data_IF_088897102444
#
_entry.id   IF_088897102444
#
_cell.length_a   1.000
_cell.length_b   1.000
_cell.length_c   1.000
_cell.angle_alpha   90.00
_cell.angle_beta   90.00
_cell.angle_gamma   90.00
#
_symmetry.space_group_name_H-M   'P 1'
#
loop_
_entity.id
_entity.type
_entity.pdbx_description
1 polymer ?
#
# COMPACT_ATOMS: atom_id res chain seq x y z
N UNK A 1 13.92 -19.84 -5.75
CA UNK A 1 13.29 -19.12 -5.04
C UNK A 1 12.53 -20.40 -2.87
N UNK A 2 12.48 -19.08 -2.44
CA UNK A 2 11.97 -19.86 -1.19
C UNK A 2 10.82 -19.68 -1.09
N UNK A 3 9.83 -21.10 -0.60
CA UNK A 3 8.74 -20.65 -1.14
C UNK A 3 7.89 -19.90 0.10
N UNK A 4 6.62 -19.54 0.24
CA UNK A 4 6.23 -18.50 0.83
C UNK A 4 5.15 -19.54 1.48
N UNK A 5 5.68 -20.01 2.73
CA UNK A 5 5.23 -21.39 2.90
C UNK A 5 3.78 -20.60 4.43
N UNK A 6 2.99 -21.44 4.10
CA UNK A 6 1.45 -20.99 5.83
C UNK A 6 1.21 -19.51 4.83
N UNK A 7 0.07 -19.03 6.43
CA UNK A 7 -0.29 -17.45 6.24
C UNK A 7 -1.34 -17.83 5.35
N UNK A 8 -2.01 -18.61 4.27
CA UNK A 8 -3.31 -19.28 3.57
C UNK A 8 -4.75 -18.44 3.61
N UNK A 9 -4.82 -18.35 5.21
CA UNK A 9 -5.88 -17.61 5.55
C UNK A 9 -5.94 -16.26 5.55
N UNK A 10 -4.40 -15.20 5.83
CA UNK A 10 -4.00 -14.31 6.00
C UNK A 10 -4.13 -13.67 4.69
N UNK A 11 -3.51 -15.08 3.57
CA UNK A 11 -3.45 -14.38 2.20
C UNK A 11 -5.17 -13.68 1.65
N UNK A 12 -5.63 -15.02 2.13
CA UNK A 12 -6.97 -15.16 1.81
C UNK A 12 -7.76 -14.05 1.93
N UNK A 13 -7.34 -13.60 3.53
CA UNK A 13 -8.37 -12.62 3.93
C UNK A 13 -7.90 -10.68 3.03
N UNK A 14 -6.67 -11.17 2.68
CA UNK A 14 -6.21 -9.47 2.34
C UNK A 14 -6.70 -9.38 0.73
N UNK A 15 -6.64 -10.81 0.29
CA UNK A 15 -7.66 -10.52 -1.25
C UNK A 15 -8.84 -10.13 -1.52
N UNK A 16 -9.49 -11.49 -0.84
CA UNK A 16 -10.70 -10.75 -0.10
C UNK A 16 -11.10 -9.02 -0.37
N UNK A 17 -10.42 -8.78 0.16
CA UNK A 17 -10.37 -7.07 0.61
C UNK A 17 -10.24 -6.30 -0.58
N UNK A 18 -9.01 -6.66 -0.77
CA UNK A 18 -8.74 -5.85 -2.53
C UNK A 18 -9.87 -6.14 -3.65
N UNK A 19 -10.41 -7.47 -3.73
CA UNK A 19 -11.55 -7.75 -4.45
C UNK A 19 -13.12 -7.13 -4.11
N UNK A 20 -12.74 -6.72 -3.21
CA UNK A 20 -14.03 -5.83 -2.55
C UNK A 20 -15.03 -4.86 -3.55
N UNK A 21 -16.28 -4.99 -3.67
CA UNK A 21 -16.72 -3.37 -4.28
C UNK A 21 -16.88 -2.08 -3.35
N UNK A 22 -16.31 -2.30 -2.02
CA UNK A 22 -16.40 -1.32 -1.24
C UNK A 22 -14.87 -0.37 -0.87
N UNK A 23 -14.46 0.65 -0.80
CA UNK A 23 -13.42 1.30 -0.04
C UNK A 23 -13.02 0.17 1.29
N UNK A 24 -12.00 -0.35 1.50
CA UNK A 24 -11.87 -1.20 2.35
C UNK A 24 -10.53 -0.12 2.83
N UNK A 25 -10.29 -0.89 4.50
CA UNK A 25 -9.19 -0.53 5.01
C UNK A 25 -8.42 -1.09 6.00
N UNK A 26 -7.07 -2.03 5.35
CA UNK A 26 -6.61 -2.88 6.75
C UNK A 26 -5.30 -2.35 7.25
N UNK A 27 -5.50 -2.79 8.52
CA UNK A 27 -4.34 -2.45 9.06
C UNK A 27 -3.81 -3.83 9.76
N UNK A 28 -1.93 -3.84 9.46
CA UNK A 28 -1.36 -5.02 9.79
C UNK A 28 -0.64 -4.90 10.43
N UNK A 29 -1.22 -5.49 11.97
CA UNK A 29 -0.04 -5.52 12.94
C UNK A 29 0.39 -6.81 13.61
N UNK A 30 1.45 -6.84 14.54
CA UNK A 30 1.74 -8.14 14.98
C UNK A 30 3.43 -7.94 15.64
N UNK A 31 3.74 -8.85 15.91
CA UNK A 31 5.10 -8.88 16.94
C UNK A 31 6.14 -8.66 16.08
N UNK A 32 7.23 -8.23 16.28
CA UNK A 32 8.36 -8.12 15.45
C UNK A 32 8.30 -9.18 14.83
N UNK A 33 9.22 -9.06 13.45
CA UNK A 33 10.17 -10.46 12.87
C UNK A 33 9.01 -10.89 12.44
N UNK A 34 7.76 -11.34 12.73
CA UNK A 34 7.03 -12.17 11.98
C UNK A 34 6.49 -11.98 10.46
N UNK A 35 7.00 -11.60 9.90
CA UNK A 35 6.87 -11.43 8.12
C UNK A 35 5.40 -10.72 7.80
N UNK A 36 5.53 -9.96 8.32
CA UNK A 36 3.80 -8.97 8.01
C UNK A 36 4.71 -8.11 6.37
N UNK A 37 5.44 -8.21 6.63
CA UNK A 37 5.62 -6.77 5.46
C UNK A 37 5.60 -8.09 3.91
N UNK A 38 6.41 -9.19 4.37
CA UNK A 38 6.76 -10.34 3.60
C UNK A 38 4.88 -11.08 2.76
N UNK A 39 3.94 -10.89 3.79
CA UNK A 39 2.77 -11.34 3.74
C UNK A 39 2.58 -10.10 3.13
N UNK A 40 2.13 -9.30 2.63
CA UNK A 40 1.72 -7.98 2.25
C UNK A 40 2.10 -8.02 0.75
N UNK A 41 3.67 -8.32 0.75
CA UNK A 41 4.52 -8.41 -0.49
C UNK A 41 3.63 -9.57 -1.31
N UNK A 42 3.55 -10.70 -0.93
CA UNK A 42 3.22 -12.02 -1.37
C UNK A 42 1.70 -11.92 -1.56
N UNK A 43 0.35 -11.19 -0.53
CA UNK A 43 -0.60 -10.88 -0.94
C UNK A 43 -1.05 -10.14 -2.73
N UNK A 44 0.17 -9.08 -2.90
CA UNK A 44 -0.08 -8.11 -3.73
C UNK A 44 0.77 -8.69 -4.96
N UNK A 45 1.43 -10.21 -4.98
CA UNK A 45 2.01 -10.29 -6.79
C UNK A 45 0.98 -10.82 -7.38
N UNK A 46 -0.25 -10.79 -7.71
CA UNK A 46 -1.20 -10.87 -8.95
C UNK A 46 -1.75 -9.63 -9.02
N UNK A 47 -1.06 -8.65 -8.16
CA UNK A 47 -1.58 -7.34 -7.95
C UNK A 47 -0.32 -6.33 -8.76
N UNK A 48 -0.64 -6.02 -10.48
CA UNK A 48 0.77 -5.33 -10.59
C UNK A 48 0.79 -3.91 -11.01
N UNK A 49 -0.51 -3.13 -10.36
CA UNK A 49 -0.61 -1.84 -10.22
C UNK A 49 -0.55 -1.17 -9.18
N UNK A 50 -0.39 -1.83 -7.85
CA UNK A 50 -0.34 -1.68 -6.30
C UNK A 50 1.11 -0.65 -6.17
N UNK A 51 -0.03 0.29 -5.15
CA UNK A 51 0.96 1.35 -4.97
C UNK A 51 1.92 0.88 -3.75
N UNK A 52 2.89 0.62 -3.77
CA UNK A 52 3.67 0.26 -2.50
C UNK A 52 4.48 1.34 -2.39
N UNK A 53 4.39 2.35 -0.87
CA UNK A 53 5.00 3.38 -0.58
C UNK A 53 5.57 2.97 1.26
N UNK A 54 6.51 3.04 1.20
CA UNK A 54 7.54 2.66 2.15
C UNK A 54 7.72 4.49 2.94
N UNK A 55 7.12 5.24 3.79
CA UNK A 55 6.79 6.17 4.54
C UNK A 55 8.15 6.30 5.40
N UNK A 56 8.99 7.32 5.15
CA UNK A 56 10.19 7.34 6.12
C UNK A 56 9.96 8.96 6.83
N UNK A 57 10.42 8.61 8.09
CA UNK A 57 10.72 10.27 9.67
C UNK A 57 10.67 11.38 8.04
N UNK A 58 10.17 12.31 7.75
CA UNK A 58 9.74 13.24 6.75
C UNK A 58 9.09 13.92 6.75
N UNK A 59 9.12 15.34 6.61
CA UNK A 59 7.77 16.26 6.57
C UNK A 59 6.78 16.05 6.06
N UNK A 60 5.45 16.14 6.34
CA UNK A 60 4.00 15.55 6.01
C UNK A 60 3.88 16.09 4.31
N UNK A 61 4.57 17.17 3.81
CA UNK A 61 4.40 17.42 2.15
C UNK A 61 5.08 16.86 1.44
N UNK A 62 6.94 16.40 2.10
CA UNK A 62 7.86 15.07 1.47
C UNK A 62 6.87 14.18 1.40
N UNK A 63 6.16 13.85 2.17
CA UNK A 63 5.63 12.00 2.35
C UNK A 63 4.61 12.40 1.14
N UNK A 64 4.14 13.37 1.21
CA UNK A 64 3.16 13.19 -0.11
C UNK A 64 3.53 13.22 -1.43
N UNK A 65 4.03 14.17 -1.77
CA UNK A 65 5.14 14.82 -2.95
C UNK A 65 5.95 12.93 -3.12
N UNK A 66 6.36 12.06 -2.37
CA UNK A 66 7.16 11.08 -2.49
C UNK A 66 6.16 9.61 -2.75
N UNK A 67 4.87 10.10 -2.18
CA UNK A 67 3.66 9.09 -2.50
C UNK A 67 3.40 9.32 -3.79
N UNK A 68 2.87 10.43 -4.17
CA UNK A 68 2.75 11.09 -5.72
C UNK A 68 3.43 9.83 -6.77
N UNK A 69 4.74 10.84 -6.31
CA UNK A 69 5.71 10.21 -7.55
C UNK A 69 5.61 8.06 -7.45
N UNK A 70 5.35 7.63 -6.20
CA UNK A 70 4.99 6.34 -6.73
C UNK A 70 3.89 6.20 -6.77
N UNK A 71 2.85 6.59 -6.89
CA UNK A 71 1.27 6.28 -7.24
C UNK A 71 1.54 6.73 -9.32
N UNK A 72 2.14 7.75 -9.51
CA UNK A 72 1.92 7.93 -11.10
C UNK A 72 2.77 7.18 -11.62
N UNK A 73 3.62 5.78 -10.98
CA UNK A 73 3.85 4.98 -11.85
C UNK A 73 2.91 3.48 -12.66
N UNK A 74 1.83 3.94 -11.97
CA UNK A 74 0.36 2.93 -11.99
C UNK A 74 -0.43 3.22 -12.38
N UNK A 75 -0.85 4.68 -11.73
CA UNK A 75 -1.64 5.63 -11.73
C UNK A 75 -1.48 7.18 -12.20
N UNK A 76 -1.02 7.72 -13.89
CA UNK A 76 -0.45 8.49 -14.22
C UNK A 76 -1.47 10.12 -13.92
N UNK A 77 -2.46 9.67 -13.80
CA UNK A 77 -3.56 10.69 -13.36
C UNK A 77 -3.73 11.37 -11.81
N UNK A 78 -2.98 10.53 -11.30
CA UNK A 78 -2.30 11.32 -9.87
C UNK A 78 -1.49 13.01 -10.23
N UNK A 79 -0.69 12.84 -10.77
CA UNK A 79 0.24 14.14 -11.27
C UNK A 79 -0.75 15.17 -11.89
N UNK A 80 -1.80 15.45 -11.78
CA UNK A 80 -2.40 16.61 -12.51
C UNK A 80 -3.60 17.06 -11.06
N UNK A 81 -3.65 16.42 -10.37
CA UNK A 81 -4.37 16.41 -8.95
C UNK A 81 -3.37 17.54 -8.00
N UNK A 82 -4.50 18.30 -7.31
CA UNK A 82 -4.06 18.98 -6.26
C UNK A 82 -3.09 17.77 -4.89
N UNK A 83 -2.07 18.70 -4.66
CA UNK A 83 -0.99 17.64 -3.86
C UNK A 83 -1.82 17.87 -2.26
N UNK A 84 -2.78 17.17 -2.03
CA UNK A 84 -3.72 17.07 -0.74
C UNK A 84 -3.84 15.57 -0.96
N UNK A 85 -3.52 15.25 0.63
CA UNK A 85 -3.89 13.55 1.12
C UNK A 85 -5.71 13.12 0.47
N UNK A 86 -6.41 14.33 0.40
CA UNK A 86 -7.69 13.69 0.79
C UNK A 86 -8.46 13.74 -1.09
N UNK A 87 -7.70 14.73 -2.01
CA UNK A 87 -7.97 14.29 -3.53
C UNK A 87 -6.91 13.64 -3.60
N UNK A 88 -5.88 13.18 -3.73
CA UNK A 88 -5.17 12.08 -4.04
C UNK A 88 -5.98 10.94 -3.26
N UNK A 89 -6.27 10.37 -2.45
CA UNK A 89 -6.61 9.33 -2.08
C UNK A 89 -7.91 8.71 -2.30
N UNK A 90 -8.42 9.97 -2.67
CA UNK A 90 -10.11 9.85 -3.29
C UNK A 90 -10.12 9.89 -4.47
N UNK A 91 -9.17 10.19 -5.57
CA UNK A 91 -9.04 9.81 -6.74
C UNK A 91 -8.01 8.10 -7.05
N UNK A 92 -7.64 7.80 -6.32
CA UNK A 92 -6.75 6.21 -5.82
C UNK A 92 -8.07 5.31 -5.64
N UNK A 93 -9.10 5.53 -4.68
CA UNK A 93 -10.27 4.84 -4.35
C UNK A 93 -10.93 4.88 -5.47
N UNK A 94 -11.37 6.21 -6.28
CA UNK A 94 -12.44 5.73 -7.76
C UNK A 94 -11.64 4.93 -8.57
N UNK A 95 -10.39 4.86 -9.11
CA UNK A 95 -9.87 3.78 -9.81
C UNK A 95 -9.43 2.31 -9.01
N UNK A 96 -10.35 1.88 -7.92
CA UNK A 96 -10.15 0.70 -7.39
C UNK A 96 -8.55 0.52 -6.67
N UNK A 97 -7.94 1.49 -6.59
CA UNK A 97 -6.66 1.42 -6.67
C UNK A 97 -5.74 0.67 -5.22
N UNK A 98 -5.11 -0.31 -5.10
CA UNK A 98 -4.63 -0.98 -3.74
C UNK A 98 -3.19 -0.33 -3.52
N UNK A 99 -3.45 0.32 -2.05
CA UNK A 99 -2.55 1.29 -1.36
C UNK A 99 -1.89 0.54 -0.42
N UNK A 100 -0.32 0.35 -0.35
CA UNK A 100 0.30 -0.23 0.70
C UNK A 100 1.08 1.21 1.38
N UNK A 101 0.68 1.67 2.62
CA UNK A 101 1.16 2.59 2.98
C UNK A 101 2.29 1.74 4.38
N UNK A 102 3.58 2.05 4.10
CA UNK A 102 4.47 1.17 5.54
C UNK A 102 5.21 1.87 6.00
N UNK A 103 5.05 2.48 7.03
CA UNK A 103 5.76 3.50 8.16
C UNK A 103 6.80 2.93 8.54
N UNK A 104 7.78 3.08 8.39
CA UNK A 104 9.51 2.70 8.67
C UNK A 104 9.76 3.81 9.90
N UNK A 105 9.99 2.96 10.85
CA UNK A 105 10.55 3.43 12.52
C UNK A 105 11.85 4.07 11.95
N UNK A 106 12.52 5.35 12.32
CA UNK A 106 13.95 5.94 12.10
C UNK A 106 14.72 4.67 12.57
N UNK A 107 15.65 4.20 11.98
CA UNK A 107 16.90 3.92 12.59
C UNK A 107 17.86 4.65 12.99
N UNK A 108 17.53 4.50 14.41
CA UNK A 108 18.60 5.26 15.21
C UNK A 108 20.08 4.45 15.23
#
# INVERSE_FOLDING_TARGET
MVEFVNRTEELTRLRELYDSNAAELAVIYGRRRLGKTELVKESLTEYDDAVVYQAKQKTSDLQLQQFIETAADSYPGVGRIREDWDDILSYLAEQDAIALLNPQKARG
#
